data_IF_239650377832
#
_entry.id   IF_239650377832
#
_cell.length_a   1.000
_cell.length_b   1.000
_cell.length_c   1.000
_cell.angle_alpha   90.00
_cell.angle_beta   90.00
_cell.angle_gamma   90.00
#
_symmetry.space_group_name_H-M   'P 1'
#
loop_
_entity.id
_entity.type
_entity.pdbx_description
1 polymer ?
#
# COMPACT_ATOMS: atom_id res chain seq x y z
N UNK A 1 2.42 -4.72 1.10
CA UNK A 1 2.96 -2.96 1.11
C UNK A 1 4.00 -2.37 0.28
N UNK A 2 4.18 -1.35 -0.79
CA UNK A 2 4.69 -1.05 -1.52
C UNK A 2 5.93 -0.14 -0.19
N UNK A 3 7.29 -1.00 -0.87
CA UNK A 3 9.09 -0.62 -0.67
C UNK A 3 9.28 0.84 -1.03
N UNK A 4 8.96 1.76 -0.06
CA UNK A 4 9.68 3.21 -0.28
C UNK A 4 10.82 3.92 0.47
N UNK A 5 11.73 3.50 -0.06
CA UNK A 5 12.89 4.02 0.81
C UNK A 5 13.81 5.12 0.24
N UNK A 6 15.06 5.04 0.56
CA UNK A 6 15.77 6.36 0.04
C UNK A 6 16.46 6.09 -1.06
N UNK A 7 16.40 5.00 -1.37
CA UNK A 7 17.19 5.05 -3.16
C UNK A 7 15.51 4.90 -3.83
N UNK A 8 14.78 4.53 -3.59
CA UNK A 8 13.55 5.24 -4.48
C UNK A 8 13.09 6.70 -4.41
N UNK A 9 13.78 7.63 -3.33
CA UNK A 9 13.39 8.90 -3.25
C UNK A 9 14.63 9.40 -4.01
N UNK A 10 16.01 9.16 -4.05
CA UNK A 10 16.82 9.23 -4.84
C UNK A 10 16.89 8.82 -6.44
N UNK A 11 15.99 7.76 -7.00
CA UNK A 11 15.81 7.66 -8.27
C UNK A 11 14.69 8.83 -8.56
N UNK A 12 13.89 9.21 -7.92
CA UNK A 12 12.51 9.93 -8.12
C UNK A 12 13.44 11.53 -8.49
N UNK A 13 14.43 11.41 -7.61
CA UNK A 13 15.47 13.00 -8.07
C UNK A 13 15.40 13.93 -6.50
N UNK A 14 14.77 13.31 -5.50
CA UNK A 14 15.00 13.79 -4.32
C UNK A 14 16.73 13.93 -3.92
N UNK A 15 17.73 14.82 -3.60
CA UNK A 15 18.43 15.13 -2.90
C UNK A 15 18.24 14.07 -1.60
N UNK A 16 18.33 13.05 -1.28
CA UNK A 16 17.86 12.38 -0.02
C UNK A 16 19.43 12.79 1.00
N UNK A 17 20.96 13.54 0.82
CA UNK A 17 21.67 13.39 1.39
C UNK A 17 21.41 15.18 2.38
N UNK A 18 20.62 16.20 1.67
CA UNK A 18 20.21 17.10 2.11
C UNK A 18 18.91 17.69 2.42
N UNK A 19 18.27 16.35 3.00
CA UNK A 19 16.99 15.99 3.63
C UNK A 19 16.96 15.65 4.91
N UNK A 20 16.51 16.20 6.20
CA UNK A 20 16.36 15.83 6.98
C UNK A 20 15.45 14.68 7.35
N UNK A 21 16.06 13.43 8.22
CA UNK A 21 14.85 12.33 8.74
C UNK A 21 13.64 12.75 8.37
N UNK A 22 12.98 13.44 9.25
CA UNK A 22 12.14 13.76 8.99
C UNK A 22 11.26 14.03 7.83
N UNK A 23 11.95 15.15 7.34
CA UNK A 23 11.60 15.25 5.79
C UNK A 23 11.25 13.75 4.94
N UNK A 24 12.41 13.45 5.09
CA UNK A 24 13.22 11.87 4.26
C UNK A 24 10.99 11.39 4.34
N UNK A 25 11.09 11.12 5.96
CA UNK A 25 9.68 10.31 5.92
C UNK A 25 8.93 10.73 5.57
N UNK A 26 8.48 12.20 5.82
CA UNK A 26 7.41 12.84 5.19
C UNK A 26 6.94 12.32 3.66
N UNK A 27 7.62 12.26 3.39
CA UNK A 27 8.02 12.06 1.58
C UNK A 27 7.52 10.65 1.32
N UNK A 28 8.05 9.55 2.15
CA UNK A 28 7.86 8.52 1.98
C UNK A 28 6.58 8.15 2.04
N UNK A 29 5.95 8.86 3.15
CA UNK A 29 5.02 8.60 3.35
C UNK A 29 3.66 8.72 2.16
N UNK A 30 3.90 10.19 2.13
CA UNK A 30 2.95 10.66 0.94
C UNK A 30 3.17 9.63 -0.27
N UNK A 31 4.20 9.41 -0.80
CA UNK A 31 4.11 8.45 -1.69
C UNK A 31 3.39 7.13 -1.77
N UNK A 32 3.84 6.77 -0.54
CA UNK A 32 3.30 5.41 0.29
C UNK A 32 1.42 5.64 -0.18
N UNK A 33 0.77 6.81 0.55
CA UNK A 33 -0.70 7.00 0.59
C UNK A 33 -0.98 7.03 -0.72
N UNK A 34 -0.08 7.95 -1.56
CA UNK A 34 -0.50 7.83 -3.24
C UNK A 34 -0.50 6.77 -3.93
N UNK A 35 0.74 5.74 -3.95
CA UNK A 35 0.55 4.61 -4.11
C UNK A 35 -0.51 3.75 -3.82
N UNK A 36 -0.91 3.21 -2.48
CA UNK A 36 -2.09 2.78 -1.73
C UNK A 36 -3.40 3.23 -2.70
N UNK A 37 -2.98 4.58 -2.89
CA UNK A 37 -5.02 5.10 -3.79
C UNK A 37 -5.19 4.45 -4.99
N UNK A 38 -4.21 4.05 -5.71
CA UNK A 38 -3.95 3.93 -6.93
C UNK A 38 -4.09 2.54 -6.95
N UNK A 39 -3.36 1.71 -5.99
CA UNK A 39 -3.69 0.53 -6.25
C UNK A 39 -5.47 -0.39 -5.63
N UNK A 40 -5.95 0.81 -4.93
CA UNK A 40 -6.92 0.53 -4.28
C UNK A 40 -8.02 0.82 -5.43
N UNK A 41 -7.99 1.49 -6.22
CA UNK A 41 -8.36 1.97 -7.40
C UNK A 41 -8.23 1.23 -8.91
N UNK A 42 -7.31 0.32 -8.97
CA UNK A 42 -6.96 -0.71 -9.54
C UNK A 42 -7.77 -1.85 -9.54
N UNK A 43 -7.29 -2.22 -8.06
CA UNK A 43 -8.25 -3.37 -7.66
C UNK A 43 -9.40 -3.72 -7.68
N UNK A 44 -9.94 -2.73 -6.77
CA UNK A 44 -11.39 -2.72 -6.98
C UNK A 44 -12.38 -2.62 -8.47
N UNK A 45 -11.72 -2.07 -8.91
CA UNK A 45 -11.87 -1.68 -10.80
C UNK A 45 -12.03 -3.26 -11.18
N UNK A 46 -11.04 -4.45 -10.81
CA UNK A 46 -11.08 -5.40 -11.08
C UNK A 46 -12.09 -6.62 -10.49
N UNK A 47 -12.14 -6.30 -9.19
CA UNK A 47 -13.32 -7.02 -8.09
C UNK A 47 -14.48 -7.18 -9.35
N UNK A 48 -15.08 -9.02 -8.83
CA UNK A 48 -16.58 -8.95 -9.43
C UNK A 48 -17.33 -8.36 -8.43
N UNK A 49 -18.88 -8.66 -8.71
CA UNK A 49 -19.66 -8.08 -7.99
C UNK A 49 -19.77 -8.69 -6.49
N UNK A 50 -19.53 -10.28 -6.68
CA UNK A 50 -19.57 -11.20 -5.46
C UNK A 50 -18.06 -10.69 -4.59
N UNK A 51 -17.29 -11.13 -5.25
CA UNK A 51 -15.77 -10.12 -4.66
C UNK A 51 -15.76 -9.41 -4.01
N UNK A 52 -16.49 -8.14 -4.64
CA UNK A 52 -16.72 -6.43 -3.84
C UNK A 52 -17.17 -6.85 -2.48
N UNK A 53 -18.53 -7.90 -2.28
CA UNK A 53 -19.26 -8.15 -1.62
C UNK A 53 -18.92 -8.52 -0.21
N UNK A 54 -17.64 -9.89 -0.77
CA UNK A 54 -17.36 -10.62 0.00
C UNK A 54 -16.11 -9.92 1.05
N UNK A 55 -15.06 -9.10 0.01
CA UNK A 55 -14.48 -7.90 0.68
C UNK A 55 -14.73 -7.19 1.57
N UNK A 56 -16.06 -6.72 1.41
CA UNK A 56 -16.91 -5.43 1.92
C UNK A 56 -17.09 -6.21 3.33
N UNK A 57 -17.57 -7.31 3.41
CA UNK A 57 -17.70 -8.25 4.51
C UNK A 57 -16.54 -8.73 5.40
N UNK A 58 -15.89 -9.24 5.14
CA UNK A 58 -14.56 -9.96 5.41
C UNK A 58 -13.91 -8.41 6.47
N UNK A 59 -13.77 -7.01 5.87
CA UNK A 59 -13.37 -5.80 5.94
C UNK A 59 -13.86 -5.13 6.94
N UNK A 60 -15.10 -5.31 7.08
CA UNK A 60 -16.21 -3.82 7.65
C UNK A 60 -17.13 -4.97 8.92
N UNK A 61 -17.30 -6.45 8.81
CA UNK A 61 -17.53 -7.08 9.45
C UNK A 61 -16.98 -7.48 10.91
N UNK A 62 -16.59 -7.08 12.01
CA UNK A 62 -15.70 -7.42 13.05
C UNK A 62 -15.77 -9.20 13.40
N UNK A 63 -16.93 -9.46 13.10
CA UNK A 63 -17.28 -10.78 13.40
C UNK A 63 -16.45 -11.82 12.18
N UNK A 64 -17.71 -11.15 11.11
CA UNK A 64 -17.37 -12.10 9.49
C UNK A 64 -15.49 -12.10 9.64
N UNK A 65 -14.65 -11.13 10.25
CA UNK A 65 -13.03 -10.59 9.90
C UNK A 65 -12.48 -12.10 11.21
N UNK A 66 -13.09 -12.43 12.21
CA UNK A 66 -12.56 -13.28 13.19
C UNK A 66 -12.81 -14.55 12.17
N UNK A 67 -13.68 -15.54 12.15
CA UNK A 67 -14.59 -15.73 11.55
C UNK A 67 -13.40 -16.53 10.37
N UNK A 68 -13.33 -15.60 9.31
CA UNK A 68 -12.78 -15.62 8.16
C UNK A 68 -10.94 -15.58 8.39
N UNK A 69 -10.67 -15.18 9.35
CA UNK A 69 -9.65 -15.03 9.76
C UNK A 69 -8.86 -16.95 10.65
N UNK A 70 -9.55 -16.89 11.47
CA UNK A 70 -9.35 -18.38 12.20
C UNK A 70 -9.68 -19.43 11.15
N UNK A 71 -10.38 -19.81 10.16
CA UNK A 71 -10.94 -20.19 9.08
C UNK A 71 -9.51 -20.25 8.17
N UNK A 72 -8.90 -19.56 7.62
CA UNK A 72 -7.99 -19.41 6.84
C UNK A 72 -6.53 -18.69 7.29
N UNK A 73 -6.48 -18.40 8.04
CA UNK A 73 -5.31 -17.95 8.42
C UNK A 73 -5.06 -17.95 10.70
N UNK A 74 -5.32 -18.68 10.92
CA UNK A 74 -5.48 -19.17 12.24
C UNK A 74 -4.78 -18.72 13.40
N UNK A 75 -3.53 -18.69 13.16
CA UNK A 75 -2.57 -18.25 13.31
C UNK A 75 -2.05 -16.89 13.20
N UNK A 76 -2.87 -16.18 12.90
CA UNK A 76 -2.79 -14.95 12.32
C UNK A 76 -1.96 -13.47 14.06
N UNK A 77 -2.69 -14.13 15.15
CA UNK A 77 -2.19 -13.56 16.15
C UNK A 77 -0.84 -13.35 16.31
N UNK A 78 -0.45 -14.84 16.26
CA UNK A 78 0.92 -14.95 16.67
C UNK A 78 2.37 -14.92 15.76
N UNK A 79 1.60 -14.00 14.80
CA UNK A 79 2.81 -14.04 13.45
C UNK A 79 3.01 -12.36 13.48
N UNK A 80 4.57 -12.48 13.20
CA UNK A 80 5.29 -11.50 13.10
C UNK A 80 4.86 -10.14 12.29
N UNK A 81 4.11 -10.35 10.74
CA UNK A 81 3.55 -9.03 10.12
C UNK A 81 2.08 -8.46 10.87
N UNK A 82 1.72 -9.59 11.63
CA UNK A 82 0.52 -8.78 12.15
C UNK A 82 0.79 -7.96 13.58
N UNK A 83 1.96 -8.73 13.89
CA UNK A 83 1.92 -7.55 15.52
C UNK A 83 2.74 -6.74 14.83
N UNK A 84 3.04 -6.22 13.55
CA UNK A 84 3.61 -5.01 13.16
C UNK A 84 2.83 -3.84 12.54
N UNK A 85 1.59 -4.73 12.06
CA UNK A 85 0.27 -3.79 12.15
C UNK A 85 -0.07 -4.12 12.91
N UNK A 86 -0.54 -4.23 14.41
CA UNK A 86 -1.32 -4.17 15.67
C UNK A 86 -0.46 -2.81 16.05
N UNK A 87 0.86 -2.28 15.87
CA UNK A 87 2.13 -1.31 16.79
C UNK A 87 0.98 -0.19 15.78
N UNK A 88 0.59 -0.41 14.72
CA UNK A 88 -0.19 0.79 14.12
C UNK A 88 -1.26 1.46 14.26
N UNK A 89 -2.13 0.64 14.84
CA UNK A 89 -3.68 1.48 15.40
C UNK A 89 -4.03 0.74 16.86
N UNK A 90 -4.88 1.61 17.06
CA UNK A 90 -5.66 1.78 18.41
C UNK A 90 -6.11 0.74 19.11
N UNK A 91 -7.22 0.56 18.46
CA UNK A 91 -8.17 -1.63 18.86
C UNK A 91 -7.34 -2.19 17.93
N UNK A 92 -7.92 -3.56 18.30
CA UNK A 92 -7.22 -5.14 18.04
C UNK A 92 -8.29 -5.26 16.71
N UNK A 93 -9.24 -4.61 17.14
CA UNK A 93 -10.24 -5.13 16.01
C UNK A 93 -9.99 -4.34 14.63
N UNK A 94 -9.84 -3.08 14.59
CA UNK A 94 -9.28 -2.08 13.50
C UNK A 94 -7.90 -2.90 13.07
N UNK A 95 -7.17 -3.34 13.67
CA UNK A 95 -5.70 -4.07 13.20
C UNK A 95 -5.89 -5.49 12.58
N UNK A 96 -6.99 -5.76 13.37
CA UNK A 96 -7.30 -7.43 12.61
C UNK A 96 -8.28 -6.94 10.82
N UNK A 97 -8.90 -5.82 11.24
CA UNK A 97 -9.81 -5.57 9.99
C UNK A 97 -9.15 -5.42 8.99
N UNK A 98 -7.94 -4.49 9.38
CA UNK A 98 -7.00 -4.02 8.33
C UNK A 98 -6.02 -5.57 7.49
N UNK A 99 -5.84 -6.12 8.64
CA UNK A 99 -5.04 -7.84 8.35
C UNK A 99 -5.49 -8.52 7.41
N UNK A 100 -6.93 -8.43 7.73
CA UNK A 100 -7.76 -9.53 6.85
C UNK A 100 -7.53 -9.16 5.82
N UNK A 101 -8.10 -7.26 5.12
CA UNK A 101 -8.70 -6.86 4.24
C UNK A 101 -7.26 -7.18 3.34
N UNK A 102 -5.67 -6.75 3.79
CA UNK A 102 -4.83 -7.12 2.98
C UNK A 102 -4.50 -8.47 2.77
N UNK A 103 -4.56 -9.57 3.74
CA UNK A 103 -4.80 -11.11 3.06
C UNK A 103 -5.66 -11.35 2.51
N UNK A 104 -6.73 -11.09 2.13
CA UNK A 104 -7.96 -10.99 1.20
C UNK A 104 -7.69 -10.50 0.22
N UNK A 105 -7.11 -9.37 -0.35
CA UNK A 105 -6.63 -8.78 -1.00
C UNK A 105 -5.77 -9.58 -1.94
N UNK A 106 -4.27 -10.45 -1.26
CA UNK A 106 -3.36 -10.85 -1.82
C UNK A 106 -3.45 -12.40 -2.29
N UNK A 107 -4.65 -12.97 -1.83
CA UNK A 107 -4.98 -14.36 -2.44
C UNK A 107 -6.27 -14.11 -3.47
N UNK A 108 -7.37 -13.13 -3.01
CA UNK A 108 -8.88 -13.03 -4.03
C UNK A 108 -8.73 -12.74 -5.51
N UNK A 109 -7.17 -11.64 -4.99
CA UNK A 109 -7.40 -10.80 -6.12
C UNK A 109 -6.15 -11.19 -7.14
N UNK A 110 -6.20 -11.93 -8.41
CA UNK A 110 -5.68 -11.95 -9.39
C UNK A 110 -4.60 -11.36 -9.91
N UNK A 111 -3.26 -11.36 -9.85
CA UNK A 111 -2.46 -10.68 -10.13
C UNK A 111 -1.83 -9.42 -9.32
N UNK A 112 -2.30 -9.63 -8.05
CA UNK A 112 -2.32 -8.71 -6.98
C UNK A 112 -0.38 -8.30 -6.56
N UNK A 113 -0.01 -9.11 -6.65
CA UNK A 113 1.52 -8.31 -7.08
C UNK A 113 2.19 -7.68 -8.05
N UNK A 114 1.21 -8.27 -8.98
CA UNK A 114 1.48 -7.58 -10.40
C UNK A 114 0.91 -6.46 -10.28
N UNK A 115 0.14 -6.04 -10.17
CA UNK A 115 -0.64 -4.69 -9.60
C UNK A 115 -0.16 -3.72 -9.47
N UNK A 116 0.20 -4.17 -8.19
CA UNK A 116 0.68 -3.63 -6.92
C UNK A 116 2.13 -3.11 -7.67
N UNK A 117 3.05 -3.69 -8.56
CA UNK A 117 4.15 -3.49 -9.36
C UNK A 117 4.22 -2.33 -10.61
N UNK A 118 2.83 -2.76 -11.30
CA UNK A 118 2.67 -1.62 -12.61
C UNK A 118 2.43 -0.41 -11.27
N UNK A 119 1.42 -0.19 -10.18
CA UNK A 119 1.37 1.12 -9.89
C UNK A 119 2.53 1.75 -9.50
N UNK A 120 3.38 0.54 -8.52
CA UNK A 120 5.15 1.39 -8.64
C UNK A 120 5.52 2.05 -10.32
N UNK A 121 5.64 1.29 -10.50
CA UNK A 121 6.64 1.49 -12.04
C UNK A 121 5.87 2.63 -12.60
N UNK A 122 4.96 2.36 -12.90
CA UNK A 122 3.75 3.98 -13.98
C UNK A 122 4.13 4.94 -12.55
N UNK A 123 3.78 4.97 -11.55
CA UNK A 123 3.90 6.29 -10.50
C UNK A 123 5.51 6.67 -10.41
N UNK A 124 6.38 5.67 -10.70
CA UNK A 124 7.80 6.55 -10.32
C UNK A 124 8.00 6.90 -12.04
N UNK A 125 7.54 6.55 -13.04
CA UNK A 125 8.09 7.22 -14.16
C UNK A 125 7.61 8.51 -14.34
N UNK A 126 6.03 8.56 -13.81
CA UNK A 126 5.52 10.01 -13.71
C UNK A 126 5.71 10.84 -13.01
N UNK A 127 6.76 10.53 -11.95
CA UNK A 127 7.76 11.46 -10.97
C UNK A 127 8.54 12.00 -11.69
N UNK A 128 9.36 11.68 -12.36
CA UNK A 128 10.81 11.05 -13.29
C UNK A 128 10.51 11.74 -14.24
N UNK A 129 9.35 11.85 -14.90
CA UNK A 129 8.87 12.38 -16.22
C UNK A 129 8.31 14.09 -15.75
N UNK A 130 8.06 14.14 -14.87
CA UNK A 130 7.31 15.74 -14.15
C UNK A 130 8.82 16.17 -13.33
N UNK A 131 9.81 15.69 -12.99
CA UNK A 131 10.96 16.73 -13.03
C UNK A 131 11.79 16.91 -13.95
N UNK A 132 11.58 15.87 -15.39
CA UNK A 132 12.14 16.32 -16.22
C UNK A 132 11.85 17.39 -16.90
N UNK A 133 10.19 17.42 -17.52
CA UNK A 133 9.69 18.70 -17.80
C UNK A 133 9.80 20.00 -16.64
N UNK A 134 9.82 20.19 -15.42
CA UNK A 134 9.91 21.16 -14.78
C UNK A 134 11.38 21.55 -14.99
N UNK A 135 12.71 20.96 -15.07
CA UNK A 135 14.19 20.83 -15.67
C UNK A 135 14.21 21.97 -17.08
N UNK A 136 13.09 20.98 -18.00
CA UNK A 136 13.49 21.72 -19.22
C UNK A 136 12.87 22.91 -18.97
N UNK A 137 11.81 23.76 -18.34
CA UNK A 137 10.83 24.63 -17.96
C UNK A 137 12.40 25.70 -17.97
N UNK A 138 12.61 25.42 -16.59
CA UNK A 138 13.52 26.01 -16.20
C UNK A 138 15.24 26.09 -16.47
N UNK A 139 15.20 25.65 -18.31
CA UNK A 139 16.93 25.49 -18.38
C UNK A 139 18.07 24.93 -17.66
N UNK A 140 17.43 23.78 -16.66
CA UNK A 140 18.59 23.63 -15.96
C UNK A 140 18.41 21.96 -16.75
N UNK A 141 19.77 21.50 -17.04
CA UNK A 141 20.24 20.18 -18.14
C UNK A 141 20.55 19.39 -17.17
#
# INVERSE_FOLDING_TARGET
MFNVDDDLLSTVGYNVSLLSEEKKQQYKLDIIKELNKRASEQILARLSKEDALEFEDVSSNPSRTRRWLAEFHGDYADREDYHAIRELFETDEAAMSFYASALWMRYAVPDYGKILQEVLDDYVEELIDMRKAVNEQLGIA
#
